data_IF_915716974310
#
_entry.id   IF_915716974310
#
_cell.length_a   1.000
_cell.length_b   1.000
_cell.length_c   1.000
_cell.angle_alpha   90.00
_cell.angle_beta   90.00
_cell.angle_gamma   90.00
#
_symmetry.space_group_name_H-M   'P 1'
#
loop_
_entity.id
_entity.type
_entity.pdbx_description
1 polymer ?
#
# COMPACT_ATOMS: atom_id res chain seq x y z
N UNK A 1 -11.72 6.27 32.78
CA UNK A 1 -11.13 4.89 32.31
C UNK A 1 -11.74 4.65 30.96
N UNK A 2 -11.22 4.86 29.94
CA UNK A 2 -11.79 4.55 28.20
C UNK A 2 -10.70 3.19 28.08
N UNK A 3 -11.33 2.28 28.57
CA UNK A 3 -10.39 0.83 27.61
C UNK A 3 -10.78 1.04 26.18
N UNK A 4 -9.76 1.33 25.23
CA UNK A 4 -9.44 1.06 24.07
C UNK A 4 -9.90 -0.21 23.80
N UNK A 5 -11.03 -0.99 22.96
CA UNK A 5 -11.51 -2.16 22.43
C UNK A 5 -10.09 -2.21 21.36
N UNK A 6 -9.08 -2.74 21.38
CA UNK A 6 -8.06 -2.96 20.47
C UNK A 6 -8.28 -4.49 19.65
N UNK A 7 -9.31 -4.70 19.50
CA UNK A 7 -10.07 -5.69 18.79
C UNK A 7 -8.90 -6.11 17.61
N UNK A 8 -7.89 -7.44 17.79
CA UNK A 8 -6.92 -7.51 16.77
C UNK A 8 -7.76 -8.00 14.92
N UNK A 9 -7.62 -6.98 14.76
CA UNK A 9 -8.50 -7.23 13.56
C UNK A 9 -7.45 -8.48 12.39
N UNK A 10 -7.79 -9.66 12.68
CA UNK A 10 -7.89 -10.59 11.34
C UNK A 10 -7.95 -10.01 10.25
N UNK A 11 -6.88 -9.65 9.34
CA UNK A 11 -6.61 -8.86 8.36
C UNK A 11 -6.45 -9.61 7.12
N UNK A 12 -7.08 -10.91 7.48
CA UNK A 12 -6.70 -12.12 6.49
C UNK A 12 -7.88 -12.21 5.49
N UNK A 13 -8.79 -11.44 5.48
CA UNK A 13 -9.90 -11.83 4.57
C UNK A 13 -10.97 -10.67 3.73
N UNK A 14 -11.08 -9.72 4.82
CA UNK A 14 -12.18 -8.99 4.37
C UNK A 14 -12.25 -7.30 4.47
N UNK A 15 -12.17 -7.15 3.27
CA UNK A 15 -11.76 -5.45 3.38
C UNK A 15 -12.41 -5.07 1.59
N UNK A 16 -12.62 -5.84 0.93
CA UNK A 16 -13.37 -5.38 -0.34
C UNK A 16 -15.26 -5.33 0.16
N UNK A 17 -15.37 -4.22 0.25
CA UNK A 17 -17.07 -3.97 0.57
C UNK A 17 -17.61 -5.00 -1.07
N UNK A 18 -19.01 -5.14 -0.41
CA UNK A 18 -19.50 -6.48 -1.77
C UNK A 18 -19.86 -5.71 -2.60
N UNK A 19 -19.55 -6.38 -3.79
CA UNK A 19 -19.35 -5.38 -5.15
C UNK A 19 -17.55 -4.59 -6.00
N UNK A 20 -16.76 -4.93 -4.88
CA UNK A 20 -15.53 -4.51 -5.25
C UNK A 20 -14.42 -5.48 -6.58
N UNK A 21 -15.23 -6.49 -6.19
CA UNK A 21 -14.52 -7.95 -7.05
C UNK A 21 -14.06 -7.50 -8.48
N UNK A 22 -14.81 -6.74 -9.10
CA UNK A 22 -14.83 -6.36 -10.51
C UNK A 22 -13.77 -5.54 -10.19
N UNK A 23 -13.31 -5.23 -9.49
CA UNK A 23 -11.91 -4.18 -9.38
C UNK A 23 -10.85 -5.05 -8.47
N UNK A 24 -10.49 -6.17 -8.70
CA UNK A 24 -9.65 -6.55 -8.16
C UNK A 24 -9.06 -7.70 -9.22
N UNK A 25 -7.83 -6.97 -9.35
CA UNK A 25 -7.05 -7.46 -10.39
C UNK A 25 -5.65 -8.53 -9.75
N UNK A 26 -6.17 -9.57 -10.58
CA UNK A 26 -5.19 -10.76 -9.97
C UNK A 26 -3.90 -11.21 -11.28
N UNK A 27 -4.19 -10.84 -12.19
CA UNK A 27 -3.54 -10.93 -13.51
C UNK A 27 -2.40 -10.46 -13.14
N UNK A 28 -1.00 -11.09 -13.08
CA UNK A 28 0.33 -9.99 -12.60
C UNK A 28 0.81 -9.19 -13.64
N UNK A 29 0.36 -9.34 -15.14
CA UNK A 29 0.78 -8.59 -16.21
C UNK A 29 0.02 -7.36 -16.59
N UNK A 30 -1.50 -7.33 -16.07
CA UNK A 30 -2.58 -6.37 -15.65
C UNK A 30 -2.37 -5.75 -14.51
N UNK A 31 -1.71 -5.99 -13.14
CA UNK A 31 -0.82 -5.39 -12.13
C UNK A 31 0.35 -4.76 -12.28
N UNK A 32 1.45 -5.26 -12.99
CA UNK A 32 2.78 -4.96 -13.16
C UNK A 32 2.55 -3.27 -14.26
N UNK A 33 1.14 -3.63 -15.09
CA UNK A 33 0.70 -2.60 -15.76
C UNK A 33 -0.01 -1.24 -15.33
N UNK A 34 -0.75 -1.73 -13.72
CA UNK A 34 -1.31 -0.08 -13.51
C UNK A 34 -0.22 0.27 -12.23
N UNK A 35 0.81 -0.58 -11.89
CA UNK A 35 1.83 -0.16 -11.44
C UNK A 35 2.69 0.52 -11.96
N UNK A 36 3.02 0.36 -13.51
CA UNK A 36 4.15 1.35 -14.35
C UNK A 36 3.25 2.38 -14.75
N UNK A 37 1.73 2.25 -14.57
CA UNK A 37 1.35 3.99 -15.23
C UNK A 37 1.67 4.96 -13.83
N UNK A 38 1.32 4.38 -12.69
CA UNK A 38 1.49 4.93 -11.59
C UNK A 38 3.15 6.05 -11.46
N UNK A 39 4.12 4.99 -11.91
CA UNK A 39 5.71 5.26 -11.99
C UNK A 39 5.69 6.26 -12.97
N UNK A 40 5.07 6.58 -14.54
CA UNK A 40 5.05 6.94 -15.57
C UNK A 40 4.42 8.29 -15.04
N UNK A 41 3.14 8.37 -14.61
CA UNK A 41 2.43 9.49 -14.15
C UNK A 41 3.11 10.59 -12.61
N UNK A 42 4.29 9.30 -11.90
CA UNK A 42 4.82 10.15 -10.84
C UNK A 42 3.51 10.25 -10.04
N UNK A 43 2.54 9.71 -9.56
CA UNK A 43 1.23 9.42 -8.96
C UNK A 43 1.85 9.28 -7.36
N UNK A 44 0.95 10.84 -6.87
CA UNK A 44 1.57 10.15 -4.91
C UNK A 44 0.90 8.98 -4.65
N UNK A 45 1.13 7.95 -3.84
CA UNK A 45 1.03 7.35 -3.33
C UNK A 45 1.06 7.62 -1.82
N UNK A 46 -0.34 7.23 -1.20
CA UNK A 46 -1.01 7.22 0.23
C UNK A 46 -0.89 5.90 0.71
N UNK A 47 0.30 5.74 1.44
CA UNK A 47 0.83 4.73 2.23
C UNK A 47 0.14 4.61 3.65
N UNK A 48 -0.72 3.70 3.57
CA UNK A 48 -0.76 3.25 5.63
C UNK A 48 -0.53 2.22 5.61
N UNK A 49 0.07 2.33 7.34
CA UNK A 49 1.11 1.70 8.35
C UNK A 49 0.38 0.73 9.02
N UNK A 50 0.51 -0.76 9.11
CA UNK A 50 -0.49 -1.61 9.47
C UNK A 50 -0.35 -1.55 10.88
N UNK A 51 -1.32 -1.64 11.80
CA UNK A 51 -1.09 -1.18 13.48
C UNK A 51 -0.73 -0.22 13.81
N UNK A 52 -0.38 1.02 13.05
CA UNK A 52 -0.53 2.35 13.40
C UNK A 52 -1.34 3.30 12.19
N UNK A 53 -1.28 4.40 13.30
CA UNK A 53 -2.50 5.82 13.06
C UNK A 53 -1.62 6.48 12.07
N UNK A 54 -0.55 6.15 10.91
CA UNK A 54 0.06 6.60 10.06
C UNK A 54 0.03 6.68 8.96
N UNK A 55 0.42 8.05 8.12
CA UNK A 55 -0.04 7.68 6.66
C UNK A 55 1.26 8.69 6.05
N UNK A 56 1.73 7.94 4.86
CA UNK A 56 2.99 8.82 4.67
C UNK A 56 2.75 8.87 3.25
N UNK A 57 3.28 9.76 2.32
CA UNK A 57 2.86 10.10 1.18
C UNK A 57 4.40 9.29 0.25
N UNK A 58 3.83 8.51 -0.69
CA UNK A 58 5.71 7.44 -1.15
C UNK A 58 4.95 7.58 -2.52
N UNK A 59 5.47 7.28 -3.68
CA UNK A 59 5.72 7.03 -5.24
C UNK A 59 6.23 5.78 -5.38
N UNK A 60 5.95 5.31 -6.54
CA UNK A 60 6.36 3.98 -7.41
C UNK A 60 7.44 4.56 -8.30
N UNK A 61 8.73 4.02 -7.45
CA UNK A 61 10.07 4.43 -8.21
C UNK A 61 10.43 3.74 -9.16
N UNK A 62 10.29 2.10 -9.20
CA UNK A 62 10.01 1.01 -9.91
C UNK A 62 9.34 0.14 -9.88
N UNK A 63 9.00 -0.73 -10.98
CA UNK A 63 8.74 -1.67 -10.77
C UNK A 63 9.61 -2.93 -11.62
N UNK A 64 10.23 -4.16 -10.62
CA UNK A 64 10.92 -4.74 -11.10
C UNK A 64 10.17 -6.47 -11.50
N UNK A 65 10.58 -6.28 -12.80
CA UNK A 65 9.93 -7.89 -13.39
C UNK A 65 10.51 -9.15 -13.09
N UNK A 66 11.57 -8.86 -13.15
CA UNK A 66 12.71 -10.05 -12.72
C UNK A 66 12.45 -10.34 -11.63
N UNK A 67 12.59 -9.54 -10.35
CA UNK A 67 12.42 -10.17 -9.11
C UNK A 67 10.95 -9.95 -8.35
N UNK A 68 10.08 -9.70 -9.31
CA UNK A 68 8.39 -9.89 -8.87
C UNK A 68 8.84 -8.70 -7.79
N UNK A 69 9.21 -7.38 -7.78
CA UNK A 69 8.98 -6.76 -6.76
C UNK A 69 9.01 -4.57 -7.34
N UNK A 70 8.20 -4.03 -6.16
CA UNK A 70 8.08 -2.62 -6.41
C UNK A 70 9.06 -1.91 -5.36
N UNK A 71 9.48 -1.18 -5.78
CA UNK A 71 10.57 0.01 -5.30
C UNK A 71 9.37 1.35 -5.27
N UNK A 72 9.22 1.87 -3.68
CA UNK A 72 8.70 3.06 -2.96
C UNK A 72 9.45 3.85 -2.62
N UNK A 73 9.02 5.24 -2.92
CA UNK A 73 9.92 5.84 -2.40
C UNK A 73 9.85 5.96 -0.63
N UNK A 74 11.08 7.04 0.03
CA UNK A 74 11.70 6.78 0.85
C UNK A 74 10.86 8.42 2.11
N UNK A 75 10.91 8.05 3.36
CA UNK A 75 10.39 9.23 3.83
C UNK A 75 11.40 10.33 4.13
N UNK A 76 11.55 11.71 4.13
CA UNK A 76 12.38 12.09 4.74
C UNK A 76 12.34 11.89 6.34
N UNK A 77 11.57 11.31 7.13
CA UNK A 77 11.54 10.84 8.46
C UNK A 77 11.81 9.89 8.82
N UNK A 78 12.95 9.65 9.36
CA UNK A 78 14.03 7.95 9.23
C UNK A 78 12.72 7.71 10.48
N UNK A 79 11.93 7.96 11.62
CA UNK A 79 11.13 7.62 12.62
C UNK A 79 9.92 6.49 11.77
N UNK A 80 9.43 7.17 10.50
CA UNK A 80 8.40 7.02 9.35
C UNK A 80 8.86 5.33 8.89
N UNK A 81 10.13 5.80 8.54
CA UNK A 81 11.21 4.36 7.48
C UNK A 81 11.07 2.94 8.57
N UNK A 82 11.50 3.59 9.54
CA UNK A 82 11.72 2.58 10.83
C UNK A 82 10.11 1.90 10.74
N UNK A 83 9.40 2.38 10.85
CA UNK A 83 7.66 2.38 11.44
C UNK A 83 7.21 1.45 10.11
N UNK A 84 7.61 1.62 9.07
CA UNK A 84 7.32 1.02 7.83
C UNK A 84 7.66 -0.09 7.21
N UNK A 85 9.14 -0.40 7.89
CA UNK A 85 10.13 -1.00 7.95
C UNK A 85 9.14 -2.02 8.82
N UNK A 86 8.91 -2.26 10.40
CA UNK A 86 8.12 -3.08 10.99
C UNK A 86 6.94 -3.37 10.72
N UNK A 87 6.42 -3.12 9.87
CA UNK A 87 4.94 -3.06 9.33
C UNK A 87 4.92 -4.61 8.99
N UNK A 88 3.69 -5.62 9.11
CA UNK A 88 3.70 -6.97 8.82
C UNK A 88 2.85 -6.29 7.33
N UNK A 89 2.16 -5.23 6.82
CA UNK A 89 1.60 -5.20 5.74
C UNK A 89 1.37 -3.28 5.48
N UNK A 90 1.29 -2.83 4.73
CA UNK A 90 1.18 -1.53 4.13
C UNK A 90 -0.32 -1.54 3.10
N UNK A 91 -0.85 -0.85 3.54
CA UNK A 91 -1.94 -0.54 2.58
C UNK A 91 -2.47 1.03 1.43
N UNK A 92 -1.94 1.07 0.34
CA UNK A 92 -1.61 1.79 -0.54
C UNK A 92 -2.77 2.04 -1.34
N UNK A 93 -3.10 3.53 -1.36
CA UNK A 93 -4.64 4.35 -2.09
C UNK A 93 -3.33 5.21 -3.21
N UNK A 94 -3.85 5.58 -4.57
CA UNK A 94 -3.48 6.03 -5.92
C UNK A 94 -4.44 6.10 -6.51
N UNK A 95 -4.93 7.30 -7.12
CA UNK A 95 -5.66 7.96 -8.21
C UNK A 95 -4.98 8.18 -9.24
N UNK A 96 -5.50 7.29 -10.26
CA UNK A 96 -4.81 7.42 -11.61
C UNK A 96 -5.85 8.39 -12.33
N UNK A 97 -5.36 9.06 -13.55
CA UNK A 97 -6.44 10.10 -14.60
C UNK A 97 -6.85 9.28 -15.76
#
# INVERSE_FOLDING_TARGET
>A
MSQGDTSELDHDADHLAEGDERYLLRNKRQIRGLLRQLLDQRAIVTMHVAGRDMAVPTAVLEVDEDDDCVILDGSHNEASNRAIQDAKYLLCYAQLE
#
